data_IF_482006069327
#
_entry.id   IF_482006069327
#
_cell.length_a   1.000
_cell.length_b   1.000
_cell.length_c   1.000
_cell.angle_alpha   90.00
_cell.angle_beta   90.00
_cell.angle_gamma   90.00
#
_symmetry.space_group_name_H-M   'P 1'
#
loop_
_entity.id
_entity.type
_entity.pdbx_description
1 polymer ?
#
# COMPACT_ATOMS: atom_id res chain seq x y z
N UNK A 1 -12.55 -3.38 -29.41
CA UNK A 1 -11.89 -2.14 -28.58
C UNK A 1 -10.68 -2.19 -28.44
N UNK A 2 -10.02 -0.86 -28.59
CA UNK A 2 -8.90 -0.58 -28.78
C UNK A 2 -8.22 -1.08 -27.35
N UNK A 3 -6.81 -1.53 -27.18
CA UNK A 3 -6.59 -1.86 -26.39
C UNK A 3 -5.64 -1.10 -25.44
N UNK A 4 -5.92 -1.13 -24.04
CA UNK A 4 -5.63 -0.24 -22.99
C UNK A 4 -3.66 -0.39 -22.93
N UNK A 5 -2.97 1.01 -22.48
CA UNK A 5 -1.81 0.56 -21.86
C UNK A 5 -1.80 1.38 -20.28
N UNK A 6 -1.57 0.72 -19.53
CA UNK A 6 -1.62 1.05 -17.95
C UNK A 6 -0.21 0.98 -17.34
N UNK A 7 0.24 2.21 -16.85
CA UNK A 7 2.13 2.22 -16.32
C UNK A 7 1.23 2.21 -14.61
N UNK A 8 1.86 1.28 -13.69
CA UNK A 8 1.67 0.98 -12.77
C UNK A 8 3.15 1.77 -11.83
N UNK A 9 3.39 3.29 -11.27
CA UNK A 9 4.60 3.46 -10.99
C UNK A 9 4.57 3.48 -9.22
N UNK A 10 5.40 2.65 -8.91
CA UNK A 10 6.05 2.13 -6.92
C UNK A 10 7.27 2.68 -6.84
N UNK A 11 7.03 3.61 -5.81
CA UNK A 11 8.58 4.37 -5.42
C UNK A 11 9.09 3.26 -4.64
N UNK A 12 10.24 2.69 -4.43
CA UNK A 12 11.05 1.84 -3.47
C UNK A 12 11.01 2.51 -2.76
N UNK A 13 10.63 1.57 -1.56
CA UNK A 13 11.36 1.49 -0.05
C UNK A 13 10.70 3.44 -0.10
N UNK A 14 9.84 4.03 0.02
CA UNK A 14 9.85 5.45 0.04
C UNK A 14 10.23 6.16 1.05
N UNK A 15 9.62 6.12 2.12
CA UNK A 15 9.93 7.07 3.69
C UNK A 15 11.47 6.78 3.39
N UNK A 16 12.28 5.23 3.66
CA UNK A 16 13.16 5.51 3.92
C UNK A 16 14.57 5.82 2.94
N UNK A 17 13.77 6.08 1.41
CA UNK A 17 14.06 6.52 0.31
C UNK A 17 14.86 8.25 0.47
N UNK A 18 13.10 8.66 1.08
CA UNK A 18 13.21 10.37 1.21
C UNK A 18 14.22 10.24 2.88
N UNK A 19 14.19 9.10 3.97
CA UNK A 19 15.68 9.72 4.51
C UNK A 19 17.25 9.75 3.99
N UNK A 20 17.09 8.94 3.14
CA UNK A 20 18.08 8.63 2.56
C UNK A 20 18.71 10.09 1.84
N UNK A 21 17.74 10.52 0.98
CA UNK A 21 18.10 11.97 0.42
C UNK A 21 18.27 13.16 1.34
N UNK A 22 17.64 12.63 2.19
CA UNK A 22 17.70 14.10 3.88
C UNK A 22 19.06 14.23 4.48
N UNK A 23 19.63 12.57 4.34
CA UNK A 23 20.86 12.14 5.07
C UNK A 23 21.46 11.31 4.33
N UNK A 24 22.22 11.99 3.08
CA UNK A 24 22.98 10.90 2.23
C UNK A 24 23.96 9.95 2.76
N UNK A 25 25.02 10.44 4.06
CA UNK A 25 25.47 9.24 5.15
C UNK A 25 24.52 7.93 5.19
N UNK A 26 23.33 7.52 5.12
CA UNK A 26 22.61 6.47 6.18
C UNK A 26 22.13 5.35 4.49
N UNK A 27 22.65 6.12 3.36
CA UNK A 27 22.73 4.96 2.66
C UNK A 27 23.16 3.58 2.83
N UNK A 28 23.85 3.86 3.42
CA UNK A 28 25.29 2.19 3.75
C UNK A 28 24.10 1.38 4.45
N UNK A 29 23.78 2.18 5.11
CA UNK A 29 23.10 1.54 6.52
C UNK A 29 21.58 1.05 7.07
N UNK A 30 21.84 0.53 7.61
CA UNK A 30 19.83 -0.19 7.91
C UNK A 30 19.31 0.93 7.97
N UNK A 31 18.10 1.14 7.69
CA UNK A 31 17.13 2.34 7.65
C UNK A 31 16.16 1.63 8.04
N UNK A 32 15.30 2.00 8.98
CA UNK A 32 13.55 1.51 9.62
C UNK A 32 12.97 2.82 10.00
N UNK A 33 12.18 3.08 9.00
CA UNK A 33 11.53 4.52 9.38
C UNK A 33 9.94 3.40 10.49
N UNK A 34 10.46 4.00 11.59
CA UNK A 34 9.06 3.81 12.52
C UNK A 34 7.56 4.65 12.63
N UNK A 35 6.61 4.21 13.23
CA UNK A 35 5.47 4.73 13.77
C UNK A 35 5.74 4.45 15.19
N UNK A 36 6.61 4.81 16.22
CA UNK A 36 6.71 5.28 17.80
C UNK A 36 4.91 5.15 18.24
N UNK A 37 4.73 4.48 19.30
CA UNK A 37 3.50 5.06 20.36
C UNK A 37 3.81 5.49 21.24
N UNK A 38 2.79 6.23 21.64
CA UNK A 38 3.15 6.74 22.80
C UNK A 38 2.87 6.12 23.95
N UNK A 39 3.27 4.92 23.94
CA UNK A 39 3.14 3.93 25.58
C UNK A 39 4.89 3.43 25.38
N UNK A 40 6.05 4.59 24.83
CA UNK A 40 7.20 4.91 25.16
C UNK A 40 8.07 3.46 24.66
N UNK A 41 9.12 3.29 24.97
CA UNK A 41 10.14 2.32 24.71
C UNK A 41 10.08 1.88 23.02
N UNK A 42 10.19 0.77 22.81
CA UNK A 42 9.98 -0.04 21.78
C UNK A 42 8.67 -0.69 20.37
N UNK A 43 7.53 0.63 21.54
CA UNK A 43 6.24 -0.30 21.15
C UNK A 43 6.25 0.95 19.95
N UNK A 44 5.53 0.22 19.07
CA UNK A 44 5.30 0.97 18.05
C UNK A 44 5.30 -0.12 16.51
N UNK A 45 5.26 0.12 14.91
CA UNK A 45 5.46 -0.76 14.10
C UNK A 45 6.43 0.29 12.79
N UNK A 46 7.18 -0.94 12.14
CA UNK A 46 7.75 -0.06 10.87
C UNK A 46 6.52 0.17 10.32
N UNK A 47 7.15 1.41 9.94
CA UNK A 47 6.12 2.15 8.10
C UNK A 47 6.92 1.90 7.20
N UNK A 48 8.19 1.78 7.09
CA UNK A 48 8.93 1.45 5.89
C UNK A 48 10.44 0.98 6.68
N UNK A 49 11.03 -0.12 5.46
CA UNK A 49 12.41 -0.34 6.02
C UNK A 49 13.36 -0.22 4.29
N UNK A 50 14.28 -0.09 4.52
CA UNK A 50 14.87 0.05 3.07
C UNK A 50 15.43 -1.75 2.65
N UNK A 51 16.33 -1.55 1.92
CA UNK A 51 16.81 -2.82 1.36
C UNK A 51 17.34 -3.67 2.10
N UNK A 52 18.65 -2.98 2.53
CA UNK A 52 19.46 -3.47 3.99
C UNK A 52 19.00 -4.09 5.29
N UNK A 53 18.26 -3.15 5.76
CA UNK A 53 17.60 -3.72 6.23
C UNK A 53 16.30 -5.15 5.96
N UNK A 54 15.38 -4.93 5.08
CA UNK A 54 15.02 -5.95 4.67
C UNK A 54 15.46 -7.40 4.17
N UNK A 55 16.91 -7.32 4.02
CA UNK A 55 17.66 -8.73 4.35
C UNK A 55 17.81 -9.29 5.45
N UNK A 56 17.59 -9.00 6.89
CA UNK A 56 17.29 -9.42 7.91
C UNK A 56 16.11 -8.99 8.44
N UNK A 57 14.74 -9.53 7.10
CA UNK A 57 13.66 -9.53 7.32
C UNK A 57 12.89 -8.71 8.64
N UNK A 58 13.41 -7.04 8.24
CA UNK A 58 12.95 -6.27 8.76
C UNK A 58 11.54 -5.58 7.39
N UNK A 59 10.35 -5.95 7.57
CA UNK A 59 9.80 -5.37 6.72
C UNK A 59 8.35 -4.48 7.30
N UNK A 60 8.03 -3.95 6.11
CA UNK A 60 6.54 -2.68 6.76
C UNK A 60 5.64 -3.52 7.50
N UNK A 61 5.61 -3.43 8.74
CA UNK A 61 4.32 -3.66 9.79
C UNK A 61 4.63 -4.89 11.42
N UNK A 62 6.07 -5.16 10.45
CA UNK A 62 6.69 -5.61 11.86
C UNK A 62 7.00 -4.66 12.98
N UNK A 63 6.74 -5.09 14.31
CA UNK A 63 6.86 -4.66 15.80
C UNK A 63 8.34 -3.85 15.87
N UNK A 64 8.56 -2.66 16.36
CA UNK A 64 9.98 -2.38 16.14
C UNK A 64 10.85 -2.77 17.11
N UNK A 65 10.15 -3.34 18.11
CA UNK A 65 10.87 -4.21 19.06
C UNK A 65 11.58 -5.60 18.53
N UNK A 66 10.47 -6.29 17.38
CA UNK A 66 11.09 -7.60 16.78
C UNK A 66 12.13 -7.33 15.54
N UNK A 67 12.33 -5.65 15.15
CA UNK A 67 13.09 -5.03 14.00
C UNK A 67 14.51 -5.06 14.41
N UNK A 68 14.37 -4.58 15.64
CA UNK A 68 15.14 -4.16 16.70
C UNK A 68 15.98 -5.58 17.04
N UNK A 69 15.51 -6.49 17.68
CA UNK A 69 16.14 -7.80 17.45
C UNK A 69 16.56 -8.50 16.31
N UNK A 70 16.26 -8.56 15.34
CA UNK A 70 16.55 -8.90 14.20
C UNK A 70 18.35 -8.16 13.31
N UNK A 71 18.07 -6.96 13.80
CA UNK A 71 19.36 -5.82 13.56
C UNK A 71 20.36 -5.78 14.54
N UNK A 72 20.46 -6.67 15.53
CA UNK A 72 20.71 -6.24 17.02
C UNK A 72 22.79 -6.60 16.58
N UNK A 73 23.27 -7.43 15.75
CA UNK A 73 24.31 -7.52 15.08
C UNK A 73 24.66 -6.19 14.19
N UNK A 74 23.87 -5.74 14.01
CA UNK A 74 24.27 -4.40 12.75
C UNK A 74 23.85 -3.01 13.76
N UNK A 75 25.56 -2.63 14.33
CA UNK A 75 25.49 -1.49 15.37
C UNK A 75 24.97 -0.17 14.66
N UNK A 76 25.51 -0.07 13.23
CA UNK A 76 25.00 1.17 12.01
C UNK A 76 23.62 1.21 12.06
N UNK A 77 22.79 0.81 12.55
CA UNK A 77 21.45 0.13 11.83
C UNK A 77 20.22 1.80 12.94
N UNK A 78 20.15 2.22 12.18
CA UNK A 78 19.28 3.40 12.26
C UNK A 78 17.67 3.32 12.22
N UNK A 79 17.01 3.60 13.65
CA UNK A 79 15.36 3.89 13.58
C UNK A 79 14.94 5.12 13.59
N UNK A 80 14.20 5.75 12.76
CA UNK A 80 13.75 7.12 12.30
C UNK A 80 12.38 7.11 12.74
N UNK A 81 11.68 8.32 13.76
CA UNK A 81 10.30 7.93 13.45
C UNK A 81 9.73 8.77 12.26
N UNK A 82 8.65 8.58 11.54
CA UNK A 82 8.20 8.95 10.67
C UNK A 82 8.09 10.52 10.12
N UNK A 83 8.41 11.28 9.47
CA UNK A 83 8.03 12.33 9.28
C UNK A 83 6.68 12.42 7.74
N UNK A 84 5.53 12.39 8.48
CA UNK A 84 4.30 12.64 6.88
C UNK A 84 4.43 13.53 6.39
N UNK A 85 5.07 14.75 6.95
CA UNK A 85 4.58 15.95 5.91
C UNK A 85 6.11 16.34 5.54
N UNK A 86 7.38 15.62 5.57
CA UNK A 86 8.37 15.68 4.91
C UNK A 86 7.87 14.39 3.26
N UNK A 87 7.74 13.85 4.02
CA UNK A 87 7.51 12.28 2.61
C UNK A 87 6.26 12.78 1.73
N UNK A 88 5.09 13.26 2.71
CA UNK A 88 3.88 14.12 1.71
C UNK A 88 4.59 15.38 0.81
N UNK A 89 5.18 15.97 1.17
CA UNK A 89 6.13 17.17 0.30
C UNK A 89 6.72 16.31 -1.23
N UNK A 90 7.75 15.84 -0.67
CA UNK A 90 8.21 14.50 -1.88
C UNK A 90 7.28 13.87 -2.70
N UNK A 91 6.38 13.19 -2.35
CA UNK A 91 5.59 12.54 -3.19
C UNK A 91 4.50 13.63 -3.31
N UNK A 92 3.77 14.73 -3.25
CA UNK A 92 3.69 15.57 -4.66
C UNK A 92 3.94 16.22 -5.29
N UNK A 93 5.68 16.75 -5.33
CA UNK A 93 6.14 16.92 -5.93
C UNK A 93 6.43 15.77 -7.28
N UNK A 94 6.55 14.60 -6.66
CA UNK A 94 6.98 13.16 -8.19
C UNK A 94 5.71 13.15 -8.58
N UNK A 95 4.50 12.62 -7.66
CA UNK A 95 3.61 12.63 -8.39
C UNK A 95 2.60 13.71 -9.85
N UNK A 96 3.34 14.72 -9.19
CA UNK A 96 3.13 16.04 -10.46
C UNK A 96 4.16 15.35 -11.37
N UNK A 97 5.21 15.64 -11.34
CA UNK A 97 6.05 14.94 -12.70
C UNK A 97 5.27 13.79 -13.23
N UNK A 98 5.06 12.53 -12.73
CA UNK A 98 3.98 11.46 -13.12
C UNK A 98 3.49 11.81 -14.09
N UNK A 99 2.13 12.97 -13.04
CA UNK A 99 1.03 12.92 -13.94
C UNK A 99 1.21 14.01 -15.29
N UNK A 100 1.90 14.59 -16.05
CA UNK A 100 2.13 15.04 -16.61
C UNK A 100 2.62 13.81 -18.26
N UNK A 101 3.09 12.97 -17.36
CA UNK A 101 2.91 11.24 -18.81
C UNK A 101 1.63 10.68 -19.10
N UNK A 102 0.31 11.18 -17.89
CA UNK A 102 -0.40 10.49 -18.43
C UNK A 102 -1.77 11.28 -19.26
N UNK A 103 -2.63 10.13 -19.67
CA UNK A 103 -4.06 10.73 -20.48
C UNK A 103 -4.67 10.90 -19.17
N UNK A 104 -4.83 9.70 -18.20
CA UNK A 104 -5.66 9.39 -17.16
C UNK A 104 -4.56 9.31 -15.67
N UNK A 105 -4.85 10.01 -14.85
CA UNK A 105 -3.95 9.95 -13.65
C UNK A 105 -4.65 9.60 -12.47
N UNK A 106 -4.30 8.37 -11.94
CA UNK A 106 -5.10 8.07 -10.61
C UNK A 106 -3.73 7.90 -9.43
N UNK A 107 -4.03 8.96 -8.28
CA UNK A 107 -3.32 8.73 -7.34
C UNK A 107 -3.74 7.64 -6.14
N UNK A 108 -3.31 6.70 -5.87
CA UNK A 108 -3.26 5.52 -4.98
C UNK A 108 -2.95 5.78 -3.66
N UNK A 109 -1.89 5.90 -3.68
CA UNK A 109 -0.86 6.31 -2.14
C UNK A 109 0.37 7.52 -2.38
N UNK A 110 0.96 7.96 -1.05
CA UNK A 110 2.02 8.69 -1.41
C UNK A 110 3.36 8.20 -2.61
N UNK A 111 3.17 6.86 -2.78
CA UNK A 111 4.63 6.27 -3.16
C UNK A 111 3.48 5.54 -4.50
N UNK A 112 3.17 5.39 -4.76
CA UNK A 112 2.53 4.57 -5.78
C UNK A 112 1.15 5.45 -6.58
N UNK A 113 1.07 5.25 -7.87
CA UNK A 113 0.32 5.57 -8.58
C UNK A 113 -0.17 4.60 -10.38
N UNK A 114 -1.57 5.31 -10.81
CA UNK A 114 -1.68 4.13 -11.68
C UNK A 114 -1.96 5.50 -13.10
N UNK A 115 -1.47 4.99 -13.90
CA UNK A 115 -1.42 6.30 -15.11
C UNK A 115 -2.00 5.34 -16.62
N UNK A 116 -3.13 5.96 -16.98
CA UNK A 116 -3.80 5.03 -18.71
C UNK A 116 -2.88 6.40 -19.52
N UNK A 117 -1.99 5.59 -20.17
CA UNK A 117 -1.06 6.62 -21.05
C UNK A 117 -1.44 6.26 -22.77
N UNK A 118 -2.45 5.73 -22.96
CA UNK A 118 -3.03 4.42 -23.97
C UNK A 118 -3.07 5.62 -25.50
N UNK A 119 -3.57 7.15 -25.35
CA UNK A 119 -3.59 7.69 -26.33
C UNK A 119 -2.22 8.52 -26.72
N UNK A 120 -1.60 9.16 -25.32
CA UNK A 120 -0.20 9.95 -25.83
C UNK A 120 0.28 8.89 -26.44
N UNK A 121 0.66 7.68 -26.43
CA UNK A 121 1.34 6.79 -26.44
C UNK A 121 0.72 5.75 -28.43
N UNK A 122 0.00 6.23 -28.85
CA UNK A 122 -1.18 5.67 -29.84
C UNK A 122 -1.06 4.05 -29.61
N UNK A 123 -1.30 3.99 -28.61
CA UNK A 123 -2.02 1.76 -28.06
C UNK A 123 -0.30 1.45 -28.36
N UNK A 124 0.94 1.99 -28.31
CA UNK A 124 1.74 1.03 -28.81
C UNK A 124 2.79 0.76 -27.63
N UNK A 125 2.79 -0.75 -27.21
CA UNK A 125 3.44 -1.29 -26.65
C UNK A 125 5.18 -1.10 -25.81
N UNK A 126 5.56 -0.67 -27.30
CA UNK A 126 7.01 -0.79 -27.49
C UNK A 126 7.33 1.13 -26.83
N UNK A 127 6.29 1.85 -27.23
CA UNK A 127 6.60 3.42 -26.65
C UNK A 127 6.24 3.29 -24.96
N UNK A 128 5.70 2.28 -24.83
CA UNK A 128 5.01 2.36 -23.40
C UNK A 128 6.46 2.09 -22.41
N UNK A 129 7.71 0.80 -22.92
CA UNK A 129 8.94 0.98 -22.33
C UNK A 129 9.77 1.86 -22.09
N UNK A 130 9.29 3.07 -23.53
CA UNK A 130 9.90 4.19 -23.48
C UNK A 130 9.58 5.33 -22.60
N UNK A 131 8.27 5.63 -22.67
CA UNK A 131 7.50 6.41 -21.68
C UNK A 131 8.02 6.26 -20.32
N UNK A 132 8.13 5.01 -20.06
CA UNK A 132 8.49 4.17 -18.83
C UNK A 132 9.73 4.98 -18.15
N UNK A 133 11.02 4.60 -18.69
CA UNK A 133 12.34 5.10 -18.67
C UNK A 133 12.39 6.82 -18.96
N UNK A 134 11.63 7.39 -19.41
CA UNK A 134 11.47 8.88 -19.81
C UNK A 134 11.04 9.29 -17.58
N UNK A 135 9.91 8.48 -17.42
CA UNK A 135 9.13 9.42 -16.18
C UNK A 135 10.46 8.71 -14.64
N UNK A 136 11.13 7.78 -15.08
CA UNK A 136 11.84 7.20 -14.12
C UNK A 136 13.35 7.93 -14.13
N UNK A 137 13.61 8.13 -15.44
CA UNK A 137 14.40 9.15 -15.80
C UNK A 137 14.57 10.92 -14.98
N UNK A 138 13.54 11.23 -15.37
CA UNK A 138 12.67 12.80 -14.92
C UNK A 138 12.87 12.85 -13.48
N UNK A 139 11.87 11.29 -12.25
CA UNK A 139 11.95 11.36 -11.26
C UNK A 139 13.37 11.27 -10.52
N UNK A 140 14.30 10.43 -11.07
CA UNK A 140 15.50 10.26 -10.36
C UNK A 140 16.44 11.81 -10.44
N UNK A 141 16.41 12.49 -11.28
CA UNK A 141 16.80 13.75 -11.75
C UNK A 141 16.28 14.61 -10.86
N UNK A 142 14.61 15.04 -10.88
CA UNK A 142 14.31 16.15 -10.05
C UNK A 142 13.99 15.83 -8.67
N UNK A 143 14.01 14.81 -7.98
CA UNK A 143 14.08 14.01 -6.83
C UNK A 143 14.42 13.02 -5.66
N UNK A 144 15.88 12.73 -6.96
CA UNK A 144 16.99 11.63 -6.41
C UNK A 144 15.97 10.46 -6.09
N UNK A 145 14.53 10.22 -6.01
CA UNK A 145 13.75 8.98 -5.95
C UNK A 145 14.27 7.73 -7.15
N UNK A 146 14.12 6.79 -6.99
CA UNK A 146 13.67 5.55 -7.69
C UNK A 146 12.50 5.05 -7.34
N UNK A 147 11.91 4.13 -8.31
CA UNK A 147 10.90 3.26 -8.73
C UNK A 147 10.55 2.54 -9.13
N UNK A 148 9.78 1.91 -9.28
CA UNK A 148 9.70 0.50 -10.00
C UNK A 148 8.20 1.11 -10.98
N UNK A 149 8.62 0.18 -12.37
CA UNK A 149 7.14 0.64 -13.00
C UNK A 149 6.54 -0.51 -13.73
N UNK A 150 5.58 -0.99 -13.98
CA UNK A 150 5.16 -1.99 -14.43
C UNK A 150 4.27 -1.78 -15.52
N UNK A 151 3.86 -2.28 -16.61
CA UNK A 151 3.12 -1.99 -17.41
C UNK A 151 2.60 -3.25 -18.41
N UNK A 152 1.12 -3.12 -18.82
CA UNK A 152 0.27 -3.90 -19.09
C UNK A 152 -1.02 -3.44 -19.62
N UNK A 153 -1.62 -3.84 -19.86
CA UNK A 153 -3.45 -4.14 -20.33
C UNK A 153 -4.18 -3.84 -19.45
N UNK A 154 -4.10 -3.81 -18.02
CA UNK A 154 -5.26 -3.24 -16.94
C UNK A 154 -4.27 -3.26 -15.95
N UNK A 155 -4.88 -2.26 -14.45
CA UNK A 155 -4.39 -2.01 -13.43
C UNK A 155 -3.74 -3.21 -12.31
N UNK A 156 -4.26 -4.77 -12.43
CA UNK A 156 -4.32 -5.67 -11.40
C UNK A 156 -2.27 -5.77 -12.19
N UNK A 157 -2.19 -6.26 -13.28
CA UNK A 157 -1.53 -6.49 -14.18
C UNK A 157 0.33 -6.00 -13.68
N UNK A 158 -0.41 -4.72 -14.04
CA UNK A 158 0.52 -3.67 -14.16
C UNK A 158 0.91 -3.29 -13.02
N UNK A 159 -0.10 -3.37 -11.43
CA UNK A 159 0.71 -3.58 -10.11
C UNK A 159 1.81 -4.68 -10.21
N UNK A 160 1.41 -5.95 -10.66
CA UNK A 160 2.01 -7.05 -10.00
C UNK A 160 3.62 -7.19 -11.12
N UNK A 161 3.18 -6.53 -12.37
CA UNK A 161 4.54 -6.02 -12.98
C UNK A 161 5.50 -4.91 -12.36
N UNK A 162 4.90 -3.95 -11.76
CA UNK A 162 6.16 -3.20 -10.86
C UNK A 162 6.74 -3.72 -9.76
N UNK A 163 6.05 -4.67 -8.89
CA UNK A 163 6.38 -5.73 -8.54
C UNK A 163 7.81 -6.55 -8.30
N UNK A 164 7.34 -6.84 -9.94
CA UNK A 164 8.20 -7.86 -10.26
C UNK A 164 10.18 -8.00 -10.26
N UNK A 165 10.76 -7.11 -10.90
CA UNK A 165 11.90 -6.95 -10.53
C UNK A 165 12.46 -5.57 -9.40
N UNK A 166 11.40 -5.52 -8.12
CA UNK A 166 11.77 -3.95 -7.51
C UNK A 166 13.42 -4.49 -6.81
N UNK A 167 14.03 -3.86 -6.47
CA UNK A 167 14.06 -1.94 -6.74
C UNK A 167 14.50 -1.71 -8.58
N UNK A 168 14.03 -0.39 -8.72
CA UNK A 168 14.31 0.11 -9.74
C UNK A 168 14.07 -0.45 -11.12
N UNK A 169 12.93 -1.61 -11.06
CA UNK A 169 12.49 -2.28 -12.29
C UNK A 169 11.90 -1.35 -13.13
N UNK A 170 11.95 -2.13 -14.40
CA UNK A 170 10.80 -1.72 -15.13
C UNK A 170 10.62 -3.29 -16.10
N UNK A 171 9.16 -3.45 -15.69
CA UNK A 171 8.45 -4.62 -16.08
C UNK A 171 7.14 -4.35 -17.19
N UNK A 172 7.70 -4.78 -18.53
CA UNK A 172 6.20 -5.08 -19.50
C UNK A 172 5.59 -6.16 -19.54
N UNK A 173 4.38 -5.96 -19.74
CA UNK A 173 3.46 -7.13 -19.18
C UNK A 173 2.78 -7.53 -21.03
N UNK A 174 3.56 -7.43 -22.19
CA UNK A 174 2.46 -8.07 -23.35
C UNK A 174 1.66 -8.73 -22.55
N UNK A 175 -0.16 -8.30 -24.11
CA UNK A 175 -0.91 -9.35 -24.31
C UNK A 175 -0.54 -10.66 -24.66
N UNK A 176 -0.18 -10.89 -25.04
CA UNK A 176 0.63 -12.62 -25.69
C UNK A 176 1.22 -13.21 -24.85
N UNK A 177 1.91 -12.48 -24.08
CA UNK A 177 2.63 -13.13 -22.16
C UNK A 177 2.14 -13.06 -21.38
N UNK A 178 0.73 -12.57 -21.28
CA UNK A 178 -0.15 -12.53 -19.80
C UNK A 178 0.34 -14.05 -19.03
N UNK A 179 -0.90 -15.04 -20.14
CA UNK A 179 -0.31 -16.35 -19.32
C UNK A 179 0.75 -16.69 -18.73
N UNK A 180 2.07 -16.65 -19.35
CA UNK A 180 3.38 -17.15 -19.59
C UNK A 180 3.64 -16.45 -18.04
N UNK A 181 3.00 -15.01 -18.12
CA UNK A 181 3.91 -13.96 -16.81
C UNK A 181 3.00 -14.64 -15.72
N UNK A 182 2.11 -14.81 -15.90
CA UNK A 182 1.38 -15.07 -14.06
C UNK A 182 1.47 -16.31 -14.04
N UNK A 183 1.81 -17.57 -14.59
CA UNK A 183 2.47 -18.91 -14.67
C UNK A 183 3.61 -18.89 -13.66
N UNK A 184 4.57 -18.03 -14.03
CA UNK A 184 5.68 -17.75 -13.60
C UNK A 184 6.00 -17.26 -11.85
N UNK A 185 4.68 -16.66 -11.58
CA UNK A 185 4.56 -16.05 -10.04
C UNK A 185 3.96 -16.92 -9.11
N UNK A 186 4.04 -16.55 -8.00
CA UNK A 186 3.58 -17.35 -7.10
C UNK A 186 2.29 -16.82 -6.57
N UNK A 187 1.56 -17.75 -5.87
CA UNK A 187 -0.14 -17.55 -5.33
C UNK A 187 -0.03 -15.87 -4.58
N UNK A 188 1.15 -15.87 -4.00
CA UNK A 188 1.18 -14.05 -3.31
C UNK A 188 1.50 -13.05 -3.77
N UNK A 189 2.46 -13.46 -5.01
CA UNK A 189 2.75 -12.17 -5.85
C UNK A 189 1.25 -11.56 -6.79
N UNK A 190 0.41 -12.00 -6.67
CA UNK A 190 -0.97 -11.78 -7.03
C UNK A 190 -1.66 -10.60 -6.06
N UNK A 191 -1.86 -9.56 -6.20
CA UNK A 191 -2.53 -8.72 -5.27
C UNK A 191 -3.78 -9.28 -4.78
N UNK A 192 -3.72 -8.67 -3.58
CA UNK A 192 -4.53 -9.08 -2.78
C UNK A 192 -5.25 -10.76 -2.41
N UNK A 193 -4.23 -11.80 -2.84
CA UNK A 193 -4.02 -12.71 -2.10
C UNK A 193 -2.60 -12.73 -0.99
N UNK A 194 -3.22 -12.54 0.25
CA UNK A 194 -2.76 -12.55 1.35
C UNK A 194 -2.42 -13.70 1.77
N UNK A 195 -1.06 -14.14 2.67
CA UNK A 195 -1.10 -14.94 3.64
C UNK A 195 -2.18 -16.00 4.47
N UNK A 196 -3.47 -15.61 4.62
CA UNK A 196 -4.38 -16.35 5.41
C UNK A 196 -5.15 -17.32 3.91
N UNK A 197 -5.09 -16.23 3.07
CA UNK A 197 -5.96 -17.24 1.30
C UNK A 197 -4.81 -17.99 1.41
N UNK A 198 -3.63 -18.04 1.42
CA UNK A 198 -2.60 -18.83 0.44
C UNK A 198 -2.86 -20.01 1.51
N UNK A 199 -2.88 -19.83 2.55
CA UNK A 199 -2.96 -21.26 4.09
C UNK A 199 -4.17 -22.10 3.35
N UNK A 200 -5.51 -20.90 3.34
CA UNK A 200 -6.32 -21.90 2.95
C UNK A 200 -6.83 -22.45 1.91
N UNK A 201 -6.01 -22.01 0.74
CA UNK A 201 -5.64 -23.00 -0.53
C UNK A 201 -5.19 -23.53 -0.52
N UNK A 202 -3.84 -23.87 0.20
CA UNK A 202 -3.02 -24.62 0.40
C UNK A 202 -3.36 -26.03 0.95
N UNK A 203 -5.04 -25.48 2.13
CA UNK A 203 -5.52 -27.01 2.93
C UNK A 203 -6.21 -27.68 1.60
N UNK A 204 -6.86 -26.89 0.29
CA UNK A 204 -7.40 -27.53 -0.34
C UNK A 204 -6.61 -27.85 -1.64
N UNK A 205 -5.21 -28.18 -1.25
CA UNK A 205 -4.24 -29.23 -2.18
C UNK A 205 -3.74 -27.67 -3.44
N UNK A 206 -4.19 -26.37 -3.22
CA UNK A 206 -3.89 -25.77 -4.44
C UNK A 206 -2.49 -24.71 -4.14
N UNK A 207 -1.39 -25.28 -4.75
CA UNK A 207 0.13 -24.56 -3.91
C UNK A 207 0.50 -23.86 -5.20
N UNK A 208 -0.02 -23.96 -6.37
CA UNK A 208 0.58 -22.91 -7.90
C UNK A 208 -0.56 -21.99 -8.30
N UNK A 209 -0.53 -21.24 -9.52
CA UNK A 209 -1.02 -21.01 -10.20
C UNK A 209 -1.67 -21.54 -10.92
N UNK A 210 -0.90 -22.59 -11.52
CA UNK A 210 -1.96 -23.66 -12.43
C UNK A 210 -2.41 -24.79 -11.72
N UNK A 211 -2.74 -24.73 -10.50
CA UNK A 211 -3.37 -25.84 -9.56
C UNK A 211 -4.70 -24.58 -9.27
N UNK A 212 -4.67 -23.38 -9.32
CA UNK A 212 -5.60 -21.98 -8.80
C UNK A 212 -6.67 -21.72 -9.93
N UNK A 213 -5.75 -21.81 -11.68
CA UNK A 213 -6.61 -21.90 -12.94
C UNK A 213 -7.74 -23.40 -12.91
N UNK A 214 -7.09 -24.13 -12.41
CA UNK A 214 -7.94 -25.30 -12.51
C UNK A 214 -9.25 -25.21 -11.37
N UNK A 215 -9.55 -24.40 -10.87
CA UNK A 215 -10.72 -24.33 -9.92
C UNK A 215 -11.69 -23.28 -10.53
N UNK A 216 -13.42 -23.40 -10.56
CA UNK A 216 -14.03 -22.89 -11.14
C UNK A 216 -14.29 -21.86 -10.36
N UNK A 217 -15.29 -20.84 -10.82
CA UNK A 217 -15.21 -19.61 -10.23
C UNK A 217 -16.68 -20.24 -8.80
N UNK A 218 -17.50 -21.10 -8.52
CA UNK A 218 -18.62 -21.35 -7.89
C UNK A 218 -17.58 -21.83 -6.86
N UNK A 219 -16.40 -23.15 -6.70
CA UNK A 219 -15.53 -23.29 -5.48
C UNK A 219 -15.31 -22.44 -5.39
N UNK A 220 -14.77 -21.19 -5.79
CA UNK A 220 -13.60 -20.06 -5.36
C UNK A 220 -14.41 -19.29 -4.29
N UNK A 221 -15.85 -19.43 -4.94
CA UNK A 221 -17.29 -18.27 -4.72
C UNK A 221 -17.55 -18.87 -3.07
N UNK A 222 -17.42 -20.79 -2.84
CA UNK A 222 -17.50 -21.34 -1.69
C UNK A 222 -16.50 -21.06 -0.78
N UNK A 223 -15.52 -20.94 -1.10
CA UNK A 223 -14.44 -21.00 -0.16
C UNK A 223 -14.21 -19.41 0.26
N UNK A 224 -14.26 -18.10 -0.31
CA UNK A 224 -14.04 -16.98 -0.07
C UNK A 224 -15.02 -15.63 0.22
N UNK A 225 -16.02 -16.48 0.12
CA UNK A 225 -17.49 -15.87 -0.54
C UNK A 225 -17.06 -15.20 -2.20
N UNK A 226 -18.49 -14.48 -2.47
CA UNK A 226 -18.61 -14.14 -3.79
C UNK A 226 -18.08 -13.20 -4.05
N UNK A 227 -17.53 -12.03 -3.67
CA UNK A 227 -16.77 -10.97 -4.12
C UNK A 227 -15.04 -11.46 -3.99
N UNK A 228 -14.60 -12.34 -3.40
CA UNK A 228 -12.75 -12.39 -2.76
C UNK A 228 -13.09 -13.84 -4.05
N UNK A 229 -14.09 -14.58 -4.29
CA UNK A 229 -13.75 -15.82 -5.11
C UNK A 229 -13.86 -15.62 -6.09
N UNK A 230 -14.52 -14.49 -6.87
CA UNK A 230 -14.47 -14.25 -8.45
C UNK A 230 -13.73 -13.21 -8.72
N UNK A 231 -12.91 -12.48 -7.39
CA UNK A 231 -11.97 -11.96 -7.89
C UNK A 231 -10.66 -12.77 -7.97
N UNK A 232 -10.86 -13.36 -7.02
CA UNK A 232 -8.91 -14.77 -7.16
C UNK A 232 -9.07 -15.12 -8.89
N UNK A 233 -10.51 -15.82 -9.17
CA UNK A 233 -10.87 -16.14 -10.72
C UNK A 233 -10.51 -15.58 -11.86
N UNK A 234 -10.99 -14.17 -11.98
CA UNK A 234 -10.53 -13.24 -12.91
C UNK A 234 -8.82 -12.99 -12.28
N UNK A 235 -8.37 -12.64 -11.52
CA UNK A 235 -6.77 -12.26 -11.28
C UNK A 235 -5.90 -13.39 -11.63
N UNK A 236 -6.09 -14.80 -11.68
CA UNK A 236 -5.09 -15.97 -11.68
C UNK A 236 -4.80 -16.08 -13.48
N UNK A 237 -6.65 -15.44 -13.91
CA UNK A 237 -6.01 -15.13 -15.68
C UNK A 237 -5.90 -13.87 -16.11
N UNK A 238 -5.50 -12.62 -15.45
CA UNK A 238 -5.08 -11.89 -15.99
C UNK A 238 -5.88 -11.12 -16.04
N UNK A 239 -7.43 -11.02 -15.83
CA UNK A 239 -8.73 -10.38 -16.20
C UNK A 239 -9.28 -9.26 -14.82
N UNK A 240 -8.62 -7.73 -15.43
CA UNK A 240 -9.27 -7.07 -14.78
C UNK A 240 -9.39 -5.76 -15.76
N UNK A 241 -10.94 -5.53 -15.36
CA UNK A 241 -11.85 -4.33 -15.91
C UNK A 241 -11.63 -2.98 -15.63
N UNK A 242 -10.83 -2.86 -14.18
CA UNK A 242 -11.08 -1.71 -13.09
C UNK A 242 -10.35 -0.39 -14.40
N UNK A 243 -11.08 0.26 -14.41
CA UNK A 243 -10.57 2.01 -15.40
C UNK A 243 -9.52 2.60 -14.10
N UNK A 244 -8.94 3.26 -14.88
CA UNK A 244 -7.75 4.12 -14.59
C UNK A 244 -8.82 5.51 -13.80
N UNK A 245 -8.86 5.78 -12.80
CA UNK A 245 -9.82 7.01 -12.91
C UNK A 245 -9.24 7.84 -11.62
N UNK A 246 -9.43 8.96 -12.29
CA UNK A 246 -8.91 10.10 -11.06
C UNK A 246 -9.63 9.89 -9.44
N UNK A 247 -8.70 10.31 -8.59
CA UNK A 247 -8.87 10.66 -7.13
C UNK A 247 -10.22 10.90 -6.57
N UNK A 248 -11.26 9.89 -6.22
CA UNK A 248 -12.37 10.52 -5.98
C UNK A 248 -11.97 11.36 -4.33
N UNK A 249 -13.19 12.55 -4.34
CA UNK A 249 -13.44 13.43 -3.75
C UNK A 249 -13.21 12.63 -1.69
N UNK A 250 -11.99 12.67 -1.12
CA UNK A 250 -12.18 11.94 0.43
C UNK A 250 -13.77 12.19 0.97
N UNK A 251 -14.07 11.06 1.15
CA UNK A 251 -15.50 10.54 2.00
C UNK A 251 -15.42 10.27 3.29
N UNK A 252 -14.17 9.89 3.89
CA UNK A 252 -13.98 9.55 5.38
C UNK A 252 -12.62 10.10 5.41
N UNK A 253 -13.18 10.93 7.01
CA UNK A 253 -12.24 11.72 7.52
C UNK A 253 -12.00 10.57 8.99
N UNK A 254 -10.65 10.46 9.50
CA UNK A 254 -10.86 9.62 10.37
C UNK A 254 -9.43 9.81 11.59
N UNK A 255 -9.19 10.01 12.27
CA UNK A 255 -8.24 9.76 13.59
C UNK A 255 -8.19 8.35 14.40
N UNK A 256 -6.78 8.21 14.71
CA UNK A 256 -6.72 7.28 15.78
C UNK A 256 -5.58 6.85 16.58
N UNK A 257 -6.04 6.95 18.01
CA UNK A 257 -4.58 7.24 19.20
C UNK A 257 -4.69 5.82 19.31
N UNK A 258 -3.51 5.64 19.81
CA UNK A 258 -3.23 4.76 20.72
C UNK A 258 -3.13 4.91 22.66
N UNK A 259 -4.09 4.89 23.01
CA UNK A 259 -3.88 4.91 25.12
C UNK A 259 -2.32 5.00 25.16
N UNK A 260 -2.06 5.60 26.21
CA UNK A 260 -0.41 5.63 26.74
C UNK A 260 -0.62 4.47 27.68
N UNK A 261 -1.74 4.11 28.34
CA UNK A 261 -1.77 2.95 28.92
C UNK A 261 -3.38 2.48 28.60
N UNK A 262 -3.34 1.04 29.04
CA UNK A 262 -4.51 0.65 29.36
C UNK A 262 -5.80 1.69 30.53
N UNK A 263 -6.71 1.43 30.29
CA UNK A 263 -7.64 2.52 31.21
C UNK A 263 -8.90 2.21 30.89
N UNK A 264 -9.89 2.04 32.35
CA UNK A 264 -11.44 1.87 32.36
C UNK A 264 -11.20 3.19 33.02
N UNK A 265 -11.19 4.43 33.47
CA UNK A 265 -10.62 5.51 34.17
C UNK A 265 -11.79 6.57 32.55
N UNK A 266 -13.01 6.81 33.27
CA UNK A 266 -14.20 7.67 32.23
C UNK A 266 -13.23 9.17 31.98
N UNK A 267 -12.46 10.04 32.72
CA UNK A 267 -12.59 10.75 32.92
C UNK A 267 -10.89 11.43 31.65
N UNK A 268 -10.46 10.29 31.61
CA UNK A 268 -8.96 9.82 30.71
C UNK A 268 -9.72 9.48 29.68
N UNK A 269 -10.65 8.57 29.27
CA UNK A 269 -11.20 8.24 28.31
C UNK A 269 -11.76 9.28 27.23
N UNK A 270 -12.49 10.01 28.25
CA UNK A 270 -13.20 11.41 27.66
C UNK A 270 -12.01 12.79 27.00
N UNK A 271 -11.29 12.56 27.82
CA UNK A 271 -10.40 13.78 27.70
C UNK A 271 -9.76 13.08 26.57
N UNK A 272 -9.03 11.96 25.90
CA UNK A 272 -8.75 11.31 24.59
C UNK A 272 -9.25 11.58 23.44
N UNK A 273 -10.80 10.94 23.52
CA UNK A 273 -11.67 11.34 22.75
C UNK A 273 -11.98 12.38 22.33
N UNK A 274 -12.35 13.81 23.57
CA UNK A 274 -12.66 14.90 23.43
C UNK A 274 -11.31 15.46 22.04
N UNK A 275 -10.10 15.82 22.69
CA UNK A 275 -8.72 15.90 21.50
C UNK A 275 -9.14 15.30 20.67
N UNK A 276 -9.46 14.16 19.85
CA UNK A 276 -9.76 13.28 18.83
C UNK A 276 -10.92 14.23 17.96
N UNK A 277 -11.60 14.30 18.71
CA UNK A 277 -12.89 15.79 17.74
C UNK A 277 -12.54 16.76 17.59
N UNK A 278 -11.81 17.62 18.55
CA UNK A 278 -11.28 18.45 18.26
C UNK A 278 -10.32 18.71 16.69
N UNK A 279 -9.34 18.01 16.64
CA UNK A 279 -8.39 17.03 15.42
C UNK A 279 -9.41 17.19 14.50
N UNK A 280 -10.09 16.46 14.34
CA UNK A 280 -11.52 15.82 13.44
C UNK A 280 -11.93 17.50 12.65
N UNK A 281 -11.88 17.43 13.78
CA UNK A 281 -12.97 19.04 13.59
C UNK A 281 -11.99 20.11 13.07
N UNK A 282 -11.12 20.49 13.20
CA UNK A 282 -10.12 21.87 12.96
C UNK A 282 -9.85 20.92 11.15
N UNK A 283 -9.85 19.79 11.09
CA UNK A 283 -9.48 19.35 9.22
C UNK A 283 -10.86 19.65 8.66
N UNK A 284 -12.34 18.91 9.06
CA UNK A 284 -13.23 19.17 8.41
C UNK A 284 -14.16 20.58 8.25
N UNK A 285 -13.32 21.80 9.22
CA UNK A 285 -13.68 23.07 8.78
C UNK A 285 -12.77 23.83 8.16
N UNK A 286 -10.74 23.45 7.90
CA UNK A 286 -9.98 23.74 6.83
C UNK A 286 -10.87 22.97 5.63
N UNK A 287 -11.47 22.00 5.18
CA UNK A 287 -11.94 21.47 3.86
C UNK A 287 -13.24 22.16 3.63
N UNK A 288 -13.91 22.42 4.25
CA UNK A 288 -15.17 23.29 4.32
C UNK A 288 -16.22 22.66 4.26
N UNK A 289 -16.16 20.83 5.17
CA UNK A 289 -16.77 19.86 4.53
C UNK A 289 -17.82 19.90 6.44
N UNK A 290 -19.19 18.86 6.18
CA UNK A 290 -19.62 18.44 7.14
C UNK A 290 -19.91 17.29 6.69
N UNK A 291 -19.96 16.39 8.13
CA UNK A 291 -20.25 15.18 8.27
C UNK A 291 -21.68 14.51 8.52
N UNK A 292 -22.10 13.65 8.07
CA UNK A 292 -23.78 12.85 8.23
C UNK A 292 -23.52 11.86 9.24
N UNK A 293 -22.68 11.24 9.43
CA UNK A 293 -22.07 10.32 10.41
C UNK A 293 -20.82 10.06 11.13
N UNK A 294 -20.65 9.91 12.35
CA UNK A 294 -19.83 9.92 13.02
C UNK A 294 -19.63 8.67 13.82
N UNK A 295 -18.74 8.22 13.54
CA UNK A 295 -18.38 6.85 14.38
C UNK A 295 -17.24 6.73 14.89
N UNK A 296 -17.44 5.51 16.14
CA UNK A 296 -15.95 5.77 17.11
C UNK A 296 -15.74 3.81 17.19
N UNK A 297 -14.51 3.37 15.95
CA UNK A 297 -14.47 2.51 16.83
C UNK A 297 -13.32 2.47 17.51
N UNK A 298 -13.77 1.01 18.56
CA UNK A 298 -12.72 0.86 19.57
C UNK A 298 -11.82 -0.28 19.22
N UNK A 299 -10.69 -0.69 19.79
CA UNK A 299 -9.71 -1.82 19.38
C UNK A 299 -9.36 -2.21 20.69
N UNK A 300 -9.40 -3.36 21.12
CA UNK A 300 -8.90 -4.46 22.31
C UNK A 300 -7.46 -5.03 21.66
N UNK A 301 -6.85 -5.10 22.18
CA UNK A 301 -5.62 -5.96 21.99
C UNK A 301 -5.42 -7.11 22.49
N UNK A 302 -6.35 -7.30 23.99
CA UNK A 302 -6.75 -8.70 24.51
C UNK A 302 -8.40 -8.33 25.35
N UNK A 303 -8.92 -9.31 24.76
CA UNK A 303 -10.26 -9.27 25.20
C UNK A 303 -10.07 -10.99 25.99
N UNK A 304 -10.83 -10.48 27.17
CA UNK A 304 -11.22 -12.03 28.20
C UNK A 304 -12.51 -12.60 27.46
N UNK A 305 -12.51 -14.05 27.34
CA UNK A 305 -13.26 -14.54 26.75
C UNK A 305 -14.57 -14.38 27.05
N UNK A 306 -15.11 -13.01 27.44
CA UNK A 306 -16.58 -12.87 27.84
C UNK A 306 -17.12 -10.92 27.76
N UNK A 307 -16.10 -10.84 26.62
CA UNK A 307 -16.50 -9.54 26.57
C UNK A 307 -16.81 -9.52 24.95
N UNK A 308 -18.29 -9.15 24.81
CA UNK A 308 -18.81 -9.24 23.65
C UNK A 308 -18.64 -7.38 22.97
N UNK A 309 -17.69 -7.39 21.67
CA UNK A 309 -17.73 -6.09 21.23
C UNK A 309 -19.27 -5.44 21.04
N UNK A 310 -19.23 -4.52 21.76
CA UNK A 310 -20.75 -4.00 21.35
C UNK A 310 -20.18 -2.71 20.64
N UNK A 311 -20.71 -2.21 19.54
CA UNK A 311 -20.34 -1.31 18.69
C UNK A 311 -21.47 -0.15 19.52
N UNK A 312 -21.33 1.02 20.03
CA UNK A 312 -21.43 2.32 20.55
C UNK A 312 -22.46 2.90 18.84
N UNK A 313 -23.16 2.55 18.38
CA UNK A 313 -23.90 3.41 17.43
C UNK A 313 -24.72 4.29 18.08
N UNK A 314 -24.32 5.28 18.04
CA UNK A 314 -24.86 7.03 18.45
C UNK A 314 -25.93 7.36 17.56
N UNK A 315 -27.23 6.99 17.68
CA UNK A 315 -28.88 7.23 16.87
C UNK A 315 -28.53 9.07 16.59
N UNK A 316 -28.79 9.12 15.28
CA UNK A 316 -29.07 10.35 14.86
C UNK A 316 -29.53 11.55 16.07
N UNK A 317 -28.72 13.04 16.48
CA UNK A 317 -29.28 13.93 16.40
C UNK A 317 -29.83 14.51 15.62
N UNK A 318 -31.14 15.01 15.30
CA UNK A 318 -31.38 16.02 14.30
C UNK A 318 -31.15 17.44 14.61
#
# INVERSE_FOLDING_TARGET
MQQRIILHIDFDYFYAQCEEIRKPELKTSPIVVCMFSDRGGDSGAVATANYIARKYGVNSGLSIKFAKKRLKERTDSVFLPADFEFYSSISEKSMNIIKEFADVFEYVGRDEAYLDVSKKIEHDFKRASHISQQIKNKIREETKLTCSVGVSGNKLLSKIASNYKKPDGLTVVLPDRISQFIEDLEIRDIHGIGKKTEERLAEEGVKTISNLKDLDVFSLVQMFGRKSGTYIFNAVRGIDDEPVTPRAPTTQIGKIVTLKKDSDDYDFLEEALLQLCDNLNSVIIKENKAFKIVGIPVSYTHLRAHETLRYLVWRRMR
#
